data_IF_447896720341
#
_entry.id   IF_447896720341
#
_cell.length_a   1.000
_cell.length_b   1.000
_cell.length_c   1.000
_cell.angle_alpha   90.00
_cell.angle_beta   90.00
_cell.angle_gamma   90.00
#
_symmetry.space_group_name_H-M   'P 1'
#
loop_
_entity.id
_entity.type
_entity.pdbx_description
1 polymer ?
#
# COMPACT_ATOMS: atom_id res chain seq x y z
N UNK A 1 0.90 -2.19 7.37
CA UNK A 1 0.52 -3.19 7.80
C UNK A 1 -0.43 -3.41 8.75
N UNK A 2 -1.87 -3.97 8.10
CA UNK A 2 -2.82 -4.78 8.52
C UNK A 2 -2.98 -5.66 9.57
N UNK A 3 -2.93 -5.40 10.81
CA UNK A 3 -3.03 -6.64 11.93
C UNK A 3 -4.69 -7.20 11.79
N UNK A 4 -4.58 -8.19 12.37
CA UNK A 4 -5.13 -9.37 12.13
C UNK A 4 -5.55 -9.83 13.75
N UNK A 5 -6.66 -10.03 14.39
CA UNK A 5 -6.93 -10.40 15.68
C UNK A 5 -6.44 -11.47 15.95
N UNK A 6 -6.03 -11.90 17.34
CA UNK A 6 -5.70 -13.25 17.81
C UNK A 6 -6.27 -13.42 19.00
N UNK A 7 -6.20 -14.54 18.86
CA UNK A 7 -6.35 -15.55 20.30
C UNK A 7 -8.20 -15.92 19.94
N UNK A 8 -8.72 -16.76 21.07
CA UNK A 8 -10.07 -17.76 20.92
C UNK A 8 -11.30 -17.31 20.21
N UNK A 9 -11.44 -15.48 19.98
CA UNK A 9 -12.28 -15.06 19.34
C UNK A 9 -12.25 -14.76 18.00
N UNK A 10 -10.88 -15.11 17.08
CA UNK A 10 -10.34 -14.76 15.95
C UNK A 10 -10.75 -15.79 15.05
N UNK A 11 -11.68 -15.72 13.94
CA UNK A 11 -12.36 -16.54 12.82
C UNK A 11 -11.71 -17.02 11.70
N UNK A 12 -10.60 -15.91 11.62
CA UNK A 12 -9.93 -15.75 10.05
C UNK A 12 -8.99 -16.86 10.07
N UNK A 13 -9.47 -17.67 8.84
CA UNK A 13 -8.65 -18.62 8.53
C UNK A 13 -9.29 -20.25 9.05
N UNK A 14 -10.34 -19.97 9.66
CA UNK A 14 -11.21 -21.41 10.33
C UNK A 14 -12.29 -21.41 9.55
N UNK A 15 -13.03 -20.91 8.85
CA UNK A 15 -14.46 -20.91 7.92
C UNK A 15 -13.82 -20.74 6.34
N UNK A 16 -13.43 -21.90 6.38
CA UNK A 16 -13.35 -22.15 4.38
C UNK A 16 -12.69 -21.81 3.47
N UNK A 17 -12.35 -20.29 3.92
CA UNK A 17 -11.46 -19.01 3.01
C UNK A 17 -10.11 -19.81 3.41
N UNK A 18 -9.61 -20.65 3.39
CA UNK A 18 -7.66 -20.78 3.86
C UNK A 18 -7.49 -19.80 2.83
N UNK A 19 -7.47 -19.42 1.74
CA UNK A 19 -6.88 -19.04 0.49
C UNK A 19 -6.68 -17.22 1.06
N UNK A 20 -7.29 -16.79 2.01
CA UNK A 20 -7.40 -15.19 2.31
C UNK A 20 -6.82 -15.30 3.59
N UNK A 21 -6.63 -16.42 4.67
CA UNK A 21 -6.23 -16.63 5.97
C UNK A 21 -5.08 -15.18 6.13
N UNK A 22 -4.84 -14.67 7.17
CA UNK A 22 -3.68 -13.82 7.48
C UNK A 22 -2.41 -14.85 8.18
N UNK A 23 -1.41 -14.55 7.92
CA UNK A 23 -0.52 -15.16 8.02
C UNK A 23 0.63 -14.07 8.77
N UNK A 24 1.58 -14.61 9.35
CA UNK A 24 3.24 -13.99 9.67
C UNK A 24 3.98 -13.19 8.58
N UNK A 25 4.22 -11.71 9.03
CA UNK A 25 5.03 -11.33 8.36
C UNK A 25 6.20 -10.32 9.07
N UNK A 26 7.24 -9.63 8.62
CA UNK A 26 7.61 -8.97 9.46
C UNK A 26 7.81 -7.61 8.44
N UNK A 27 7.90 -6.53 9.52
CA UNK A 27 7.87 -4.84 8.78
C UNK A 27 9.26 -4.74 9.47
N UNK A 28 9.92 -4.36 8.39
CA UNK A 28 11.53 -3.47 8.32
C UNK A 28 11.50 -2.71 9.15
N UNK A 29 10.74 -1.83 8.76
CA UNK A 29 10.46 0.00 9.05
C UNK A 29 10.27 0.11 11.03
N UNK A 30 9.49 -0.77 11.25
CA UNK A 30 9.37 -0.99 12.27
C UNK A 30 10.12 -2.01 13.18
N UNK A 31 11.25 -2.57 12.68
CA UNK A 31 11.97 -3.80 12.99
C UNK A 31 10.79 -5.05 14.51
N UNK A 32 10.01 -5.40 13.39
CA UNK A 32 8.46 -6.11 14.22
C UNK A 32 8.39 -7.24 13.38
N UNK A 33 7.69 -8.37 13.76
CA UNK A 33 6.79 -9.15 13.72
C UNK A 33 5.73 -9.11 13.57
N UNK A 34 4.63 -9.63 12.77
CA UNK A 34 2.72 -8.84 12.48
C UNK A 34 2.24 -10.13 12.48
N UNK A 35 1.23 -10.10 12.29
CA UNK A 35 0.05 -11.04 11.86
C UNK A 35 -0.89 -10.52 11.19
N UNK A 36 -1.13 -10.65 10.01
CA UNK A 36 -2.01 -10.08 9.31
C UNK A 36 -2.08 -9.76 7.74
N UNK A 37 -2.01 -9.02 6.96
CA UNK A 37 -2.33 -8.42 5.95
C UNK A 37 -1.33 -6.95 5.49
N UNK A 38 -0.78 -7.44 4.38
CA UNK A 38 0.17 -6.09 3.91
C UNK A 38 -0.95 -5.35 2.65
N UNK A 39 -1.15 -4.00 3.09
CA UNK A 39 -1.86 -2.93 2.23
C UNK A 39 -0.67 -2.58 1.11
N UNK A 40 -0.83 -2.43 -0.43
CA UNK A 40 -0.36 -2.50 -0.85
C UNK A 40 -1.20 -1.04 -1.52
N UNK A 41 -0.94 -0.09 -2.68
CA UNK A 41 -1.63 0.79 -2.83
C UNK A 41 -0.20 1.69 -4.18
N UNK A 42 -1.50 1.66 -5.01
CA UNK A 42 -0.55 3.22 -6.32
C UNK A 42 -1.07 4.08 -6.47
N UNK A 43 -0.26 5.52 -6.19
CA UNK A 43 -1.20 6.69 -5.71
C UNK A 43 -0.92 7.69 -6.60
N UNK A 44 -1.68 8.75 -7.27
CA UNK A 44 -1.03 9.92 -8.41
C UNK A 44 -0.03 10.66 -7.18
N UNK A 45 0.00 11.72 -7.67
CA UNK A 45 1.04 13.13 -7.18
C UNK A 45 0.25 13.99 -5.77
N UNK A 46 -0.94 13.74 -6.58
CA UNK A 46 -1.82 14.48 -5.74
C UNK A 46 -2.04 13.60 -4.72
N UNK A 47 -1.57 12.09 -4.12
CA UNK A 47 -2.38 11.54 -3.29
C UNK A 47 -3.52 11.06 -3.24
N UNK A 48 -4.00 10.88 -4.22
CA UNK A 48 -5.14 10.24 -4.35
C UNK A 48 -4.61 8.34 -4.76
N UNK A 49 -5.48 7.81 -4.37
CA UNK A 49 -5.11 6.02 -4.69
C UNK A 49 -5.92 5.83 -5.67
N UNK A 50 -4.99 5.00 -6.68
CA UNK A 50 -5.73 4.81 -7.69
C UNK A 50 -6.29 3.29 -7.96
N UNK A 51 -5.43 2.32 -7.58
CA UNK A 51 -5.77 1.35 -7.00
C UNK A 51 -4.97 0.79 -5.47
N UNK A 52 -5.34 -0.35 -4.89
CA UNK A 52 -4.40 -0.73 -3.89
C UNK A 52 -5.18 -2.48 -3.54
N UNK A 53 -4.52 -3.39 -2.83
CA UNK A 53 -4.34 -4.52 -3.13
C UNK A 53 -4.29 -4.90 -1.34
N UNK A 54 -4.28 -5.64 -1.23
CA UNK A 54 -4.46 -6.87 0.47
C UNK A 54 -3.90 -7.78 0.26
N UNK A 55 -2.45 -8.41 0.58
CA UNK A 55 -2.22 -9.60 0.48
C UNK A 55 -2.04 -10.27 1.73
N UNK A 56 -1.43 -11.62 2.15
CA UNK A 56 -0.76 -11.93 3.15
C UNK A 56 0.11 -11.36 3.45
N UNK A 57 0.74 -11.64 4.77
CA UNK A 57 1.91 -10.59 5.11
C UNK A 57 3.29 -11.58 4.86
N UNK A 58 3.23 -12.47 4.91
CA UNK A 58 4.30 -13.71 3.88
C UNK A 58 4.14 -13.59 2.73
N UNK A 59 3.24 -12.87 1.93
CA UNK A 59 3.59 -12.51 0.49
C UNK A 59 4.96 -11.57 0.24
N UNK A 60 5.40 -12.29 -0.87
CA UNK A 60 6.25 -10.80 -1.08
C UNK A 60 5.83 -10.06 -1.88
N UNK A 61 6.22 -8.61 -1.64
CA UNK A 61 6.02 -7.39 -2.27
C UNK A 61 5.94 -7.04 -3.92
N UNK A 62 6.57 -7.89 -4.47
CA UNK A 62 6.91 -8.01 -5.92
C UNK A 62 5.66 -8.78 -6.23
N UNK A 63 5.02 -9.60 -5.87
CA UNK A 63 3.72 -10.02 -6.55
C UNK A 63 2.55 -9.16 -6.90
N UNK A 64 2.40 -8.37 -5.48
CA UNK A 64 1.47 -7.16 -6.10
C UNK A 64 1.70 -6.46 -7.74
N UNK A 65 3.42 -6.49 -8.04
CA UNK A 65 3.64 -5.79 -9.55
C UNK A 65 3.19 -6.90 -10.78
N UNK A 66 2.46 -8.30 -10.58
CA UNK A 66 1.57 -9.15 -11.77
C UNK A 66 0.33 -8.05 -11.60
N UNK A 67 -0.64 -7.33 -10.33
CA UNK A 67 -1.48 -6.87 -10.66
C UNK A 67 -1.84 -5.68 -10.92
N UNK A 68 -0.64 -5.05 -11.17
CA UNK A 68 -0.32 -3.62 -11.50
C UNK A 68 -0.35 -3.81 -13.06
N UNK A 69 0.32 -4.72 -13.47
CA UNK A 69 0.72 -4.42 -14.90
C UNK A 69 -0.91 -5.01 -15.90
N UNK A 70 -1.49 -5.64 -15.23
CA UNK A 70 -3.32 -5.46 -16.45
C UNK A 70 -3.62 -4.49 -15.62
N UNK A 71 -3.28 -3.64 -15.28
CA UNK A 71 -4.02 -2.07 -14.85
C UNK A 71 -3.54 -1.12 -15.94
N UNK A 72 -2.14 -0.82 -15.65
CA UNK A 72 -1.24 0.18 -15.80
C UNK A 72 -0.72 0.08 -17.19
N UNK A 73 -0.46 1.15 -17.81
CA UNK A 73 0.53 0.64 -19.11
C UNK A 73 1.24 2.31 -19.53
N UNK A 74 2.31 2.11 -20.41
CA UNK A 74 2.97 3.66 -20.97
C UNK A 74 3.25 4.08 -19.54
N UNK A 75 3.71 3.74 -18.50
CA UNK A 75 3.96 4.87 -17.12
C UNK A 75 5.10 4.44 -16.69
N UNK A 76 5.47 5.79 -15.60
CA UNK A 76 6.79 5.89 -14.82
C UNK A 76 5.94 5.36 -13.43
N UNK A 77 6.47 4.79 -12.59
CA UNK A 77 6.40 3.97 -11.28
C UNK A 77 7.63 4.73 -10.14
N UNK A 78 6.87 4.63 -9.01
CA UNK A 78 8.28 4.62 -8.21
C UNK A 78 7.40 3.45 -7.17
N UNK A 79 8.77 2.72 -6.85
CA UNK A 79 8.17 1.99 -5.83
C UNK A 79 9.46 1.49 -4.67
N UNK A 80 8.89 1.15 -3.36
CA UNK A 80 10.04 1.33 -2.36
C UNK A 80 11.21 -0.09 -2.08
N UNK A 81 11.67 0.19 -1.80
CA UNK A 81 13.20 -1.24 -1.69
C UNK A 81 11.88 -2.87 -1.74
N UNK A 82 10.95 -2.29 -1.22
CA UNK A 82 10.34 -3.96 -1.24
C UNK A 82 10.22 -4.43 -2.81
N UNK A 83 9.67 -3.56 -3.49
CA UNK A 83 9.90 -4.16 -5.28
C UNK A 83 10.98 -3.95 -6.16
N UNK A 84 12.54 -3.86 -5.54
CA UNK A 84 13.55 -4.13 -6.39
C UNK A 84 13.69 -5.66 -6.66
N UNK A 85 13.46 -5.26 -8.19
CA UNK A 85 14.24 -6.83 -8.45
C UNK A 85 14.24 -6.81 -9.82
N UNK A 86 15.49 -6.95 -11.05
CA UNK A 86 15.68 -7.06 -12.07
C UNK A 86 14.44 -7.50 -12.79
N UNK A 87 14.38 -8.82 -12.82
CA UNK A 87 13.74 -9.33 -13.65
C UNK A 87 12.12 -9.04 -13.64
N UNK A 88 11.75 -8.57 -12.26
CA UNK A 88 10.04 -7.82 -12.22
C UNK A 88 10.35 -6.61 -13.02
N UNK A 89 11.37 -5.97 -12.83
CA UNK A 89 11.12 -4.05 -13.82
C UNK A 89 11.42 -4.66 -15.38
N UNK A 90 12.41 -5.99 -15.40
CA UNK A 90 11.84 -5.62 -17.44
C UNK A 90 10.63 -6.21 -17.68
N UNK A 91 10.20 -7.50 -16.91
CA UNK A 91 8.24 -7.60 -17.20
C UNK A 91 7.72 -6.56 -17.30
N UNK A 92 7.86 -5.97 -16.39
CA UNK A 92 7.25 -4.50 -16.29
C UNK A 92 7.03 -3.44 -17.62
N UNK A 93 8.56 -3.64 -18.01
CA UNK A 93 8.48 -2.86 -19.53
C UNK A 93 8.24 -3.37 -20.47
N UNK A 94 8.61 -4.93 -20.60
CA UNK A 94 8.46 -5.34 -21.94
C UNK A 94 6.82 -5.92 -22.04
N UNK A 95 5.99 -6.39 -20.90
CA UNK A 95 4.83 -6.51 -21.05
C UNK A 95 3.78 -5.49 -21.25
N UNK A 96 3.97 -4.14 -20.16
CA UNK A 96 3.09 -3.11 -20.11
C UNK A 96 3.94 -1.94 -20.32
N UNK A 97 4.82 -1.93 -20.73
CA UNK A 97 5.58 -0.42 -20.86
C UNK A 97 5.86 0.58 -19.45
N UNK A 98 5.55 -0.24 -18.17
CA UNK A 98 5.62 0.31 -17.51
C UNK A 98 7.50 0.73 -16.69
N UNK A 99 8.05 1.75 -16.61
CA UNK A 99 9.10 1.83 -16.10
C UNK A 99 9.06 2.07 -14.41
N UNK A 100 9.48 1.04 -13.83
CA UNK A 100 9.57 0.85 -12.33
C UNK A 100 11.00 1.44 -11.82
N UNK A 101 10.89 2.24 -11.32
CA UNK A 101 12.52 3.33 -10.05
C UNK A 101 12.12 2.86 -9.29
N UNK A 102 12.84 1.98 -8.63
CA UNK A 102 13.14 1.91 -6.95
C UNK A 102 14.36 2.42 -6.68
N UNK A 103 14.56 2.68 -5.16
CA UNK A 103 16.06 3.39 -4.67
C UNK A 103 16.87 2.34 -4.49
N UNK A 104 18.10 2.73 -4.96
CA UNK A 104 19.01 1.72 -4.59
C UNK A 104 19.37 1.32 -3.49
N UNK A 105 20.01 0.39 -2.64
CA UNK A 105 20.64 -0.06 -1.81
C UNK A 105 22.17 0.23 -1.80
N UNK A 106 22.06 0.70 -0.52
CA UNK A 106 23.55 1.32 -0.05
C UNK A 106 24.88 0.38 -0.92
N UNK A 107 24.55 -1.17 -0.39
CA UNK A 107 25.60 -1.93 -0.86
C UNK A 107 25.44 -2.45 -2.54
N UNK A 108 24.50 -2.04 -3.18
CA UNK A 108 24.92 -2.32 -4.99
C UNK A 108 25.63 -1.81 -5.09
N UNK A 109 26.66 -2.59 -6.00
CA UNK A 109 27.38 -2.42 -7.19
C UNK A 109 27.17 -1.07 -8.05
N UNK A 110 26.10 -0.75 -8.69
CA UNK A 110 25.74 0.33 -8.88
C UNK A 110 24.89 1.87 -8.42
N UNK A 111 25.22 2.10 -7.00
CA UNK A 111 24.50 2.89 -6.06
C UNK A 111 24.78 4.24 -7.23
N UNK A 112 23.38 4.59 -7.14
CA UNK A 112 22.97 6.23 -7.58
C UNK A 112 22.15 6.85 -6.91
N UNK A 113 22.37 8.18 -6.94
CA UNK A 113 21.43 9.12 -5.72
C UNK A 113 20.37 9.08 -5.94
N UNK A 114 19.38 9.42 -5.32
CA UNK A 114 18.13 9.40 -5.30
C UNK A 114 17.37 10.50 -6.22
N UNK A 115 16.95 10.07 -7.19
CA UNK A 115 16.41 11.42 -8.15
C UNK A 115 15.08 12.07 -7.24
N UNK A 116 15.29 13.59 -7.90
CA UNK A 116 14.32 14.20 -6.78
C UNK A 116 12.88 13.93 -7.10
N UNK A 117 12.36 13.33 -8.72
CA UNK A 117 10.91 12.82 -8.80
C UNK A 117 10.92 11.99 -7.79
N UNK A 118 11.56 10.94 -7.51
CA UNK A 118 11.39 9.65 -6.39
C UNK A 118 11.16 10.24 -5.15
N UNK A 119 11.69 11.57 -4.50
CA UNK A 119 11.67 11.83 -3.21
C UNK A 119 10.34 12.51 -3.01
N UNK A 120 9.70 13.19 -4.38
CA UNK A 120 8.55 13.72 -4.02
C UNK A 120 7.39 12.88 -3.94
N UNK A 121 7.60 12.16 -5.02
CA UNK A 121 6.63 10.29 -5.25
C UNK A 121 6.44 9.84 -3.62
N UNK A 122 7.96 9.61 -3.05
CA UNK A 122 7.83 8.39 -2.38
C UNK A 122 7.43 9.86 -0.78
N UNK A 123 7.55 10.98 -0.43
CA UNK A 123 7.10 11.74 0.44
C UNK A 123 5.33 11.78 0.62
N UNK A 124 4.94 11.79 -0.86
CA UNK A 124 3.48 11.49 -1.05
C UNK A 124 2.55 10.36 -0.07
N UNK A 125 3.33 9.28 -0.76
CA UNK A 125 2.78 7.98 -0.31
C UNK A 125 3.16 7.61 1.07
N UNK A 126 3.97 8.05 1.94
CA UNK A 126 4.35 8.04 3.21
C UNK A 126 3.10 8.91 4.04
N UNK A 127 3.17 10.13 3.42
CA UNK A 127 1.73 10.96 3.67
C UNK A 127 0.55 10.35 4.10
N UNK A 128 0.23 9.65 2.74
CA UNK A 128 -1.30 9.22 2.42
C UNK A 128 -1.38 7.98 3.38
N UNK A 129 0.03 7.18 3.66
CA UNK A 129 -0.35 6.25 4.66
C UNK A 129 -0.22 6.41 6.19
N UNK A 130 0.51 7.58 5.96
CA UNK A 130 0.31 8.33 7.42
C UNK A 130 -1.07 9.14 8.09
N UNK A 131 -2.09 9.64 7.21
CA UNK A 131 -3.23 9.65 7.62
C UNK A 131 -4.04 8.40 7.47
N UNK A 132 -4.22 7.88 6.49
CA UNK A 132 -4.69 5.95 7.00
C UNK A 132 -4.22 5.81 8.54
N UNK A 133 -3.13 5.92 8.75
CA UNK A 133 -2.74 5.46 10.32
C UNK A 133 -2.98 6.28 11.25
N UNK A 134 -2.77 7.87 11.21
CA UNK A 134 -3.51 8.24 12.51
C UNK A 134 -4.63 8.66 12.49
N UNK A 135 -4.73 9.73 11.46
CA UNK A 135 -6.51 9.58 11.20
C UNK A 135 -7.97 8.92 10.72
N UNK A 136 -7.49 7.78 10.11
CA UNK A 136 -8.54 6.79 9.90
C UNK A 136 -8.37 5.44 10.42
N UNK A 137 -6.74 5.75 11.56
CA UNK A 137 -6.88 3.82 12.26
C UNK A 137 -6.73 2.86 11.82
N UNK A 138 -6.21 2.72 10.27
CA UNK A 138 -5.81 1.45 9.80
C UNK A 138 -5.56 0.63 10.57
N UNK A 139 -4.70 0.67 10.85
CA UNK A 139 -4.18 -0.16 11.72
C UNK A 139 -4.55 -0.95 13.34
N UNK A 140 -5.90 -0.11 13.74
CA UNK A 140 -6.65 -0.82 14.51
C UNK A 140 -7.95 -1.24 14.06
N UNK A 141 -7.87 -2.51 13.96
CA UNK A 141 -8.72 -3.20 13.48
C UNK A 141 -9.32 -4.36 14.19
N UNK A 142 -10.10 -4.20 14.75
CA UNK A 142 -10.75 -5.30 15.45
C UNK A 142 -11.67 -6.14 15.03
N UNK A 143 -11.72 -6.52 13.47
CA UNK A 143 -12.95 -7.53 12.89
C UNK A 143 -11.94 -8.84 13.64
N UNK A 144 -12.67 -10.04 13.63
CA UNK A 144 -12.86 -11.45 14.34
C UNK A 144 -12.47 -11.95 12.83
N UNK A 145 -13.74 -11.68 11.81
CA UNK A 145 -13.22 -12.56 10.53
C UNK A 145 -12.35 -11.66 9.30
N UNK A 146 -12.28 -12.16 8.13
CA UNK A 146 -11.46 -11.64 6.96
C UNK A 146 -12.32 -11.09 6.56
N UNK A 147 -13.73 -10.90 6.29
CA UNK A 147 -14.18 -10.05 5.84
C UNK A 147 -14.87 -8.64 6.16
N UNK A 148 -14.97 -8.57 7.67
CA UNK A 148 -15.01 -7.72 8.33
C UNK A 148 -13.92 -7.21 8.27
N UNK A 149 -12.40 -7.41 8.73
CA UNK A 149 -11.42 -6.71 8.22
C UNK A 149 -11.00 -6.04 6.99
N UNK A 150 -11.39 -6.54 5.81
CA UNK A 150 -11.46 -6.08 4.33
C UNK A 150 -12.10 -5.08 4.08
N UNK A 151 -13.47 -5.35 4.96
CA UNK A 151 -15.02 -4.37 5.01
C UNK A 151 -14.50 -3.07 5.36
N UNK A 152 -13.48 -2.93 7.05
CA UNK A 152 -12.88 -2.08 7.64
C UNK A 152 -11.58 -0.78 6.90
N UNK A 153 -11.05 -2.11 6.16
CA UNK A 153 -10.14 -1.33 5.35
C UNK A 153 -10.36 -0.51 4.20
N UNK A 154 -11.38 -0.88 3.58
CA UNK A 154 -11.96 -0.79 2.25
C UNK A 154 -13.15 0.75 2.49
N UNK A 155 -13.56 0.88 3.58
CA UNK A 155 -14.35 2.09 4.44
C UNK A 155 -13.42 3.38 4.91
N UNK A 156 -12.26 2.84 5.26
CA UNK A 156 -11.12 3.48 5.53
C UNK A 156 -10.57 4.37 4.67
N UNK A 157 -10.25 3.49 3.41
CA UNK A 157 -9.54 3.78 2.11
C UNK A 157 -10.91 4.71 1.46
N UNK A 158 -12.10 4.36 1.51
CA UNK A 158 -13.40 5.20 0.66
C UNK A 158 -13.36 6.46 1.66
N UNK A 159 -13.49 6.65 2.88
CA UNK A 159 -13.52 7.85 3.80
C UNK A 159 -12.43 8.41 3.23
N UNK A 160 -10.64 8.12 3.19
CA UNK A 160 -10.30 9.01 2.55
C UNK A 160 -10.05 9.89 1.31
N UNK A 161 -10.30 8.88 0.48
CA UNK A 161 -10.67 9.19 -1.32
C UNK A 161 -12.10 10.31 -1.30
N UNK A 162 -12.98 10.24 0.01
CA UNK A 162 -14.40 10.70 0.07
C UNK A 162 -13.62 12.30 0.53
N UNK A 163 -12.63 12.30 1.63
CA UNK A 163 -12.56 13.57 2.38
C UNK A 163 -11.47 14.66 1.22
N UNK A 164 -10.68 13.67 0.51
CA UNK A 164 -10.38 14.43 -0.72
C UNK A 164 -10.71 14.95 -1.90
N UNK A 165 -11.46 14.10 -2.40
CA UNK A 165 -12.76 15.00 -3.08
C UNK A 165 -13.54 15.84 -2.59
N UNK A 166 -14.23 16.06 -1.28
CA UNK A 166 -14.73 16.92 -0.76
C UNK A 166 -13.81 18.46 -0.91
N UNK A 167 -12.64 18.09 -0.64
CA UNK A 167 -11.46 19.05 -0.35
C UNK A 167 -11.22 20.08 -1.95
N UNK A 168 -11.47 18.78 -3.20
CA UNK A 168 -11.17 19.31 -4.18
C UNK A 168 -12.46 19.99 -4.92
N UNK A 169 -14.05 19.26 -4.86
CA UNK A 169 -15.05 20.32 -4.93
C UNK A 169 -14.80 21.29 -4.43
N UNK A 170 -14.27 21.76 -3.46
CA UNK A 170 -14.20 23.12 -2.26
C UNK A 170 -13.09 23.71 -2.62
N UNK A 171 -12.31 23.78 -3.75
CA UNK A 171 -11.01 24.18 -3.84
C UNK A 171 -9.22 24.18 -2.92
N UNK A 172 -10.13 23.24 -2.06
CA UNK A 172 -8.98 23.04 -1.38
C UNK A 172 -8.01 22.25 -1.74
N UNK A 173 -6.82 22.17 -0.78
CA UNK A 173 -5.67 20.94 -1.20
C UNK A 173 -5.90 19.63 -1.04
N UNK A 174 -6.10 19.03 -1.72
CA UNK A 174 -6.86 17.31 -1.85
C UNK A 174 -6.11 16.26 -0.92
N UNK A 175 -4.45 17.04 -0.87
CA UNK A 175 -3.68 16.21 0.21
C UNK A 175 -4.00 16.50 1.79
N UNK A 176 -4.44 17.43 2.30
CA UNK A 176 -4.96 17.60 3.49
C UNK A 176 -6.71 17.60 3.93
N UNK A 177 -6.35 16.09 4.08
CA UNK A 177 -7.81 15.68 5.00
C UNK A 177 -8.11 16.48 5.40
N UNK A 178 -7.67 17.25 6.49
CA UNK A 178 -7.95 18.30 7.54
C UNK A 178 -8.92 18.90 7.20
N UNK A 179 -8.90 19.57 6.40
CA UNK A 179 -9.85 20.34 5.50
C UNK A 179 -11.18 20.21 5.25
N UNK A 180 -11.51 19.03 4.84
CA UNK A 180 -12.43 18.08 4.01
C UNK A 180 -13.89 17.90 5.72
N UNK A 181 -13.32 18.52 6.81
CA UNK A 181 -13.94 18.47 8.13
C UNK A 181 -14.10 19.79 8.86
N UNK A 182 -13.60 20.30 8.57
CA UNK A 182 -13.83 21.72 8.20
C UNK A 182 -14.54 22.86 7.73
#
# INVERSE_FOLDING_TARGET
VCRAARGKRCKMGRTGEFSQAPDFGYCASQNMYYFGYKLHAVCGLSGVIHSYDLSKASVDDRKFMNDVKLIYHDCNMYGDKGYIGADIQLDLFETARIRLECPYRVNQKNWKPTLIPFAKARKRIETLFSQLTGQFLIIRNYATMTNGLFARIIGKISALTVSQYVNYINGKPIGRVKYALN
#
